data_IF_995804461878
#
_entry.id   IF_995804461878
#
_cell.length_a   1.000
_cell.length_b   1.000
_cell.length_c   1.000
_cell.angle_alpha   90.00
_cell.angle_beta   90.00
_cell.angle_gamma   90.00
#
_symmetry.space_group_name_H-M   'P 1'
#
loop_
_entity.id
_entity.type
_entity.pdbx_description
1 polymer ?
#
# COMPACT_ATOMS: atom_id res chain seq x y z
N UNK A 1 -0.95 -20.39 -54.85
CA UNK A 1 -1.02 -18.67 -54.32
C UNK A 1 -2.31 -19.32 -53.50
N UNK A 2 -2.62 -18.69 -52.08
CA UNK A 2 -1.98 -18.38 -51.05
C UNK A 2 -2.24 -19.24 -50.15
N UNK A 3 -1.46 -19.07 -48.98
CA UNK A 3 -1.15 -19.29 -47.88
C UNK A 3 -2.01 -18.60 -46.54
N UNK A 4 -3.50 -19.07 -45.98
CA UNK A 4 -4.00 -18.38 -45.07
C UNK A 4 -3.22 -18.79 -43.52
N UNK A 5 -2.23 -17.85 -43.00
CA UNK A 5 -1.78 -18.19 -41.86
C UNK A 5 -2.83 -18.00 -40.73
N UNK A 6 -2.63 -19.15 -39.89
CA UNK A 6 -3.49 -19.07 -38.63
C UNK A 6 -2.88 -18.66 -37.74
N UNK A 7 -2.96 -17.64 -37.05
CA UNK A 7 -2.43 -16.50 -36.14
C UNK A 7 -2.39 -17.69 -34.83
N UNK A 8 -1.13 -18.58 -34.34
CA UNK A 8 -1.24 -18.83 -32.68
C UNK A 8 -1.49 -17.49 -31.65
N UNK A 9 -2.72 -17.61 -31.33
CA UNK A 9 -2.89 -17.24 -30.17
C UNK A 9 -2.28 -18.14 -28.83
N UNK A 10 -1.23 -17.12 -28.22
CA UNK A 10 -0.21 -17.61 -27.02
C UNK A 10 -1.56 -17.82 -26.16
N UNK A 11 -1.81 -18.67 -25.47
CA UNK A 11 -2.13 -18.97 -24.12
C UNK A 11 -0.80 -18.65 -22.87
N UNK A 12 -1.87 -18.00 -22.07
CA UNK A 12 -1.34 -17.01 -20.89
C UNK A 12 -0.47 -17.88 -20.08
N UNK A 13 0.25 -17.39 -20.25
CA UNK A 13 1.46 -18.03 -19.19
C UNK A 13 1.33 -18.47 -17.46
N UNK A 14 1.12 -19.26 -17.16
CA UNK A 14 0.61 -20.18 -15.80
C UNK A 14 1.53 -19.55 -14.42
N UNK A 15 1.40 -18.83 -14.48
CA UNK A 15 2.01 -18.22 -13.11
C UNK A 15 1.26 -19.42 -12.02
N UNK A 16 2.19 -20.15 -11.30
CA UNK A 16 1.50 -20.59 -10.16
C UNK A 16 1.98 -19.71 -9.13
N UNK A 17 0.51 -19.72 -7.90
CA UNK A 17 0.70 -19.97 -6.71
C UNK A 17 1.54 -20.96 -6.18
N UNK A 18 2.97 -20.18 -5.63
CA UNK A 18 3.73 -21.51 -5.08
C UNK A 18 2.74 -21.57 -3.47
N UNK A 19 2.30 -22.69 -4.15
CA UNK A 19 2.40 -24.40 -3.14
C UNK A 19 3.23 -24.67 -3.23
N UNK A 20 4.56 -24.84 -1.86
CA UNK A 20 5.60 -26.00 -1.77
C UNK A 20 5.64 -27.06 -2.81
N UNK A 21 5.50 -27.62 -3.83
CA UNK A 21 4.86 -29.01 -4.49
C UNK A 21 5.49 -29.62 -3.05
N UNK A 22 4.30 -30.88 -2.43
CA UNK A 22 4.40 -32.09 -2.15
C UNK A 22 6.33 -32.59 -2.50
N UNK A 23 6.05 -32.56 -3.70
CA UNK A 23 7.44 -32.55 -4.71
C UNK A 23 9.13 -32.43 -4.22
N UNK A 24 8.79 -31.53 -3.75
CA UNK A 24 9.74 -30.69 -3.54
C UNK A 24 10.54 -31.49 -1.61
N UNK A 25 9.50 -32.13 -1.05
CA UNK A 25 9.19 -32.65 -0.09
C UNK A 25 10.12 -33.81 -0.06
N UNK A 26 9.86 -35.27 -1.26
CA UNK A 26 10.54 -36.09 -1.20
C UNK A 26 11.81 -36.03 -1.85
N UNK A 27 12.49 -35.39 -1.61
CA UNK A 27 13.84 -35.71 -1.60
C UNK A 27 14.63 -34.92 -0.41
N UNK A 28 14.16 -34.52 1.01
CA UNK A 28 14.83 -34.16 1.48
C UNK A 28 14.40 -35.67 2.84
N UNK A 29 15.83 -35.48 3.64
CA UNK A 29 15.77 -36.18 4.64
C UNK A 29 14.92 -35.98 6.27
N UNK A 30 14.63 -37.01 6.78
CA UNK A 30 13.78 -36.60 8.24
C UNK A 30 14.18 -35.76 8.99
N UNK A 31 15.98 -35.38 8.82
CA UNK A 31 16.07 -34.11 9.87
C UNK A 31 15.85 -32.78 8.47
N UNK A 32 16.15 -32.68 7.70
CA UNK A 32 15.98 -31.31 6.71
C UNK A 32 14.69 -31.07 7.02
N UNK A 33 13.35 -32.10 6.90
CA UNK A 33 12.38 -31.82 7.14
C UNK A 33 11.88 -30.88 8.50
N UNK A 34 12.66 -32.07 9.42
CA UNK A 34 11.94 -31.15 11.01
C UNK A 34 12.74 -30.28 10.77
N UNK A 35 13.67 -29.00 10.60
CA UNK A 35 14.34 -28.14 10.19
C UNK A 35 13.56 -27.11 9.56
N UNK A 36 12.96 -27.60 8.60
CA UNK A 36 12.01 -26.74 7.70
C UNK A 36 10.80 -26.45 8.15
N UNK A 37 10.08 -27.75 8.82
CA UNK A 37 9.24 -27.54 9.48
C UNK A 37 9.04 -26.59 10.88
N UNK A 38 10.06 -26.80 11.32
CA UNK A 38 10.15 -26.29 12.88
C UNK A 38 10.35 -24.40 12.36
N UNK A 39 10.88 -24.22 11.36
CA UNK A 39 11.23 -23.01 10.70
C UNK A 39 10.14 -22.30 9.60
N UNK A 40 9.06 -23.24 9.14
CA UNK A 40 8.26 -22.85 8.34
C UNK A 40 8.15 -21.52 7.86
N UNK A 41 7.11 -20.72 9.29
CA UNK A 41 7.03 -19.23 9.27
C UNK A 41 7.76 -18.22 9.27
N UNK A 42 9.63 -18.90 9.60
CA UNK A 42 10.49 -18.39 9.08
C UNK A 42 10.74 -18.07 7.73
N UNK A 43 10.91 -19.70 7.18
CA UNK A 43 11.22 -19.65 5.41
C UNK A 43 10.85 -19.02 4.95
N UNK A 44 9.10 -18.84 5.01
CA UNK A 44 7.60 -17.72 4.85
C UNK A 44 7.76 -16.70 4.19
N UNK A 45 8.63 -16.44 5.58
CA UNK A 45 8.16 -14.81 5.76
C UNK A 45 9.92 -14.44 5.12
N UNK A 46 10.48 -15.26 5.27
CA UNK A 46 12.21 -14.84 4.36
C UNK A 46 11.95 -14.93 3.12
N UNK A 47 11.01 -16.07 2.37
CA UNK A 47 10.53 -16.41 0.73
C UNK A 47 9.56 -14.98 0.64
N UNK A 48 8.74 -14.15 1.52
CA UNK A 48 7.70 -13.42 1.48
C UNK A 48 8.44 -12.31 1.29
N UNK A 49 9.97 -12.29 1.15
CA UNK A 49 10.13 -10.72 2.25
C UNK A 49 11.21 -10.56 0.37
N UNK A 50 11.19 -10.88 -0.49
CA UNK A 50 11.96 -11.29 -2.05
C UNK A 50 11.12 -11.36 -3.28
N UNK A 51 9.37 -10.91 -3.16
CA UNK A 51 8.76 -10.85 -3.85
C UNK A 51 8.28 -9.60 -4.20
N UNK A 52 8.66 -8.44 -3.57
CA UNK A 52 8.21 -6.96 -4.47
C UNK A 52 9.28 -6.22 -4.51
N UNK A 53 9.27 -5.32 -4.95
CA UNK A 53 10.73 -4.37 -5.62
C UNK A 53 10.31 -3.19 -5.92
N UNK A 54 10.78 -1.79 -5.97
CA UNK A 54 10.07 -1.42 -6.35
C UNK A 54 8.73 -0.80 -7.73
N UNK A 55 9.20 -1.58 -8.29
CA UNK A 55 8.64 -1.52 -9.35
C UNK A 55 6.46 -1.84 -9.62
N UNK A 56 6.90 -3.03 -8.29
CA UNK A 56 5.36 -3.22 -7.92
C UNK A 56 4.34 -2.34 -7.34
N UNK A 57 5.61 -1.82 -6.30
CA UNK A 57 4.97 -0.85 -5.17
C UNK A 57 3.62 0.44 -6.12
N UNK A 58 2.18 0.21 -5.97
CA UNK A 58 1.58 1.14 -6.49
C UNK A 58 1.88 2.46 -5.80
N UNK A 59 1.73 3.85 -6.36
CA UNK A 59 1.81 5.16 -5.80
C UNK A 59 1.38 6.06 -6.52
N UNK A 60 -0.26 6.16 -5.92
CA UNK A 60 -0.69 6.89 -6.90
C UNK A 60 -1.24 8.36 -5.86
N UNK A 61 -0.75 9.28 -7.03
CA UNK A 61 -1.22 10.74 -6.77
C UNK A 61 -2.30 11.54 -6.84
N UNK A 62 -2.33 12.36 -6.07
CA UNK A 62 -4.08 12.56 -5.08
C UNK A 62 -4.51 13.81 -6.27
N UNK A 63 -3.65 14.53 -6.49
CA UNK A 63 -3.49 16.15 -6.58
C UNK A 63 -3.55 16.13 -8.61
N UNK A 64 -5.11 17.17 -8.43
CA UNK A 64 -5.26 17.19 -10.40
C UNK A 64 -4.49 18.22 -10.78
N UNK A 65 -3.17 18.53 -10.34
CA UNK A 65 -1.86 18.97 -11.32
C UNK A 65 -1.35 18.34 -11.84
N UNK A 66 -1.20 16.79 -10.90
CA UNK A 66 -0.36 15.52 -11.45
C UNK A 66 -0.99 15.09 -12.59
N UNK A 67 -2.34 15.19 -12.29
CA UNK A 67 -2.83 14.40 -13.99
C UNK A 67 -2.83 15.51 -14.62
N UNK A 68 -3.28 16.67 -14.62
CA UNK A 68 -3.01 17.47 -16.20
C UNK A 68 -1.91 18.14 -16.25
N UNK A 69 -0.52 17.49 -15.57
CA UNK A 69 0.68 17.26 -16.33
C UNK A 69 0.82 15.55 -16.99
N UNK A 70 -0.34 14.81 -16.34
CA UNK A 70 0.16 13.11 -17.05
C UNK A 70 0.76 12.69 -16.44
N UNK A 71 1.14 12.83 -15.25
CA UNK A 71 2.49 12.28 -14.09
C UNK A 71 1.94 11.15 -13.80
N UNK A 72 3.22 10.13 -14.02
CA UNK A 72 2.76 8.43 -14.03
C UNK A 72 2.28 8.70 -12.22
N UNK A 73 1.11 7.57 -12.26
CA UNK A 73 0.31 7.13 -11.28
C UNK A 73 -0.80 8.26 -10.82
N UNK A 74 -0.92 9.17 -11.73
CA UNK A 74 -2.10 10.35 -11.19
C UNK A 74 -2.86 9.93 -12.26
N UNK A 75 -4.38 10.25 -12.08
CA UNK A 75 -5.41 10.51 -12.59
C UNK A 75 -7.13 10.71 -12.72
N UNK A 76 -7.96 10.66 -13.53
CA UNK A 76 -8.96 11.43 -13.20
C UNK A 76 -9.76 11.67 -11.76
N UNK A 77 -9.51 10.37 -10.82
CA UNK A 77 -9.91 10.84 -9.87
C UNK A 77 -9.81 12.05 -9.18
N UNK A 78 -8.69 12.17 -9.33
CA UNK A 78 -8.37 13.98 -8.58
C UNK A 78 -9.22 14.65 -8.60
N UNK A 79 -10.03 14.67 -10.01
CA UNK A 79 -11.26 16.06 -10.70
C UNK A 79 -12.02 15.75 -9.75
N UNK A 80 -12.75 14.50 -8.64
CA UNK A 80 -13.99 14.51 -8.38
C UNK A 80 -14.06 15.22 -7.18
N UNK A 81 -15.56 15.43 -7.19
CA UNK A 81 -16.29 16.69 -6.13
C UNK A 81 -17.22 16.09 -5.27
N UNK A 82 -16.87 16.29 -4.69
CA UNK A 82 -17.72 15.57 -3.26
C UNK A 82 -18.41 16.68 -2.10
N UNK A 83 -19.32 16.62 -1.83
CA UNK A 83 -19.93 17.21 -1.11
C UNK A 83 -18.90 19.01 -0.57
N UNK A 84 -18.92 19.22 -1.08
CA UNK A 84 -17.85 20.87 -0.94
C UNK A 84 -16.44 20.45 -1.37
N UNK A 85 -15.70 19.51 -1.60
CA UNK A 85 -14.24 18.94 -1.20
C UNK A 85 -13.86 18.18 -2.97
N UNK A 86 -12.47 19.04 -4.16
CA UNK A 86 -12.17 17.94 -4.64
C UNK A 86 -11.14 16.77 -3.65
N UNK A 87 -11.38 15.45 -4.62
CA UNK A 87 -10.69 14.51 -3.86
C UNK A 87 -9.45 14.91 -3.77
N UNK A 88 -8.36 15.66 -4.70
CA UNK A 88 -6.97 16.07 -4.66
C UNK A 88 -6.48 16.34 -3.29
N UNK A 89 -8.07 17.48 -2.46
CA UNK A 89 -8.01 18.01 -1.16
C UNK A 89 -7.75 16.51 0.13
N UNK A 90 -8.48 15.80 -0.33
CA UNK A 90 -8.81 14.57 0.75
C UNK A 90 -8.40 13.04 0.82
N UNK A 91 -8.04 13.18 -0.66
CA UNK A 91 -7.72 11.63 -1.42
C UNK A 91 -6.58 10.76 -0.84
N UNK A 92 -5.65 11.58 0.41
CA UNK A 92 -4.13 10.69 0.43
C UNK A 92 -4.81 9.48 1.20
N UNK A 93 -5.28 9.69 2.47
CA UNK A 93 -5.50 8.10 2.84
C UNK A 93 -6.19 6.80 1.80
N UNK A 94 -6.72 7.75 0.85
CA UNK A 94 -7.41 6.72 0.04
C UNK A 94 -6.55 5.98 -1.02
N UNK A 95 -5.96 7.17 -1.41
CA UNK A 95 -4.59 6.52 -2.70
C UNK A 95 -3.64 5.84 -1.31
N UNK A 96 -3.68 5.68 -0.37
CA UNK A 96 -2.78 5.09 0.58
C UNK A 96 -3.19 3.51 0.49
N UNK A 97 -4.63 3.34 0.35
CA UNK A 97 -5.31 2.23 0.96
C UNK A 97 -5.25 1.48 -0.53
N UNK A 98 -5.38 2.08 -1.52
CA UNK A 98 -5.24 1.81 -2.95
C UNK A 98 -3.99 1.28 -3.97
N UNK A 99 -3.10 1.71 -3.10
CA UNK A 99 -1.72 1.67 -2.99
C UNK A 99 -1.10 0.12 -2.53
N UNK A 100 -1.94 -0.06 -1.22
CA UNK A 100 -1.70 -1.23 -0.47
C UNK A 100 -2.39 -2.47 -1.25
N UNK A 101 -3.98 -2.33 -1.54
CA UNK A 101 -4.91 -2.95 -2.18
C UNK A 101 -4.08 -3.86 -3.62
N UNK A 102 -3.84 -2.38 -4.34
CA UNK A 102 -3.01 -2.53 -5.73
C UNK A 102 -1.91 -3.45 -5.42
N UNK A 103 -0.78 -3.18 -4.59
CA UNK A 103 0.39 -4.11 -4.62
C UNK A 103 0.64 -5.75 -3.95
N UNK A 104 -0.16 -5.83 -3.18
CA UNK A 104 -0.26 -6.14 -2.35
C UNK A 104 -1.46 -7.88 -2.46
N UNK A 105 -2.96 -7.64 -3.02
CA UNK A 105 -3.94 -8.26 -3.06
C UNK A 105 -3.82 -9.22 -4.19
N UNK A 106 -2.95 -9.17 -5.22
CA UNK A 106 -2.99 -9.53 -6.57
C UNK A 106 -4.23 -9.01 -7.20
N UNK A 107 -4.99 -8.59 -6.70
CA UNK A 107 -6.00 -7.35 -7.62
C UNK A 107 -5.82 -5.41 -7.68
N UNK A 108 -6.00 -4.85 -8.54
CA UNK A 108 -6.05 -4.08 -8.81
C UNK A 108 -7.33 -3.06 -8.52
N UNK A 109 -6.94 -1.94 -7.91
CA UNK A 109 -8.04 -0.34 -7.81
C UNK A 109 -7.34 0.60 -8.09
N UNK A 110 -8.14 1.42 -8.02
CA UNK A 110 -8.15 3.26 -8.44
C UNK A 110 -8.40 4.07 -6.81
N UNK A 111 -7.59 5.10 -6.78
CA UNK A 111 -8.07 6.13 -5.21
C UNK A 111 -9.45 5.97 -5.28
N UNK A 112 -10.44 6.19 -6.38
CA UNK A 112 -11.45 6.60 -6.30
C UNK A 112 -12.30 5.01 -6.32
N UNK A 113 -12.00 4.07 -6.67
CA UNK A 113 -12.67 2.98 -6.40
C UNK A 113 -12.75 2.85 -4.61
N UNK A 114 -12.04 3.09 -4.34
CA UNK A 114 -11.56 2.54 -3.02
C UNK A 114 -12.25 3.68 -1.81
N UNK A 115 -12.41 4.91 -2.28
CA UNK A 115 -13.23 5.68 -1.80
C UNK A 115 -14.36 5.24 -2.08
N UNK A 116 -15.05 4.96 -2.92
CA UNK A 116 -16.63 4.27 -2.99
C UNK A 116 -16.50 3.19 -2.14
N UNK A 117 -16.00 2.34 -2.08
CA UNK A 117 -16.14 0.82 -1.21
C UNK A 117 -15.92 1.82 0.38
N UNK A 118 -15.19 2.58 0.50
CA UNK A 118 -14.66 2.83 2.13
C UNK A 118 -15.95 3.62 2.56
N UNK A 119 -17.18 4.28 1.69
CA UNK A 119 -18.25 4.86 2.06
C UNK A 119 -19.36 3.59 1.80
N UNK A 120 -19.15 2.80 1.45
CA UNK A 120 -19.95 1.58 1.30
C UNK A 120 -19.96 0.97 3.05
N UNK A 121 -18.19 0.37 2.77
CA UNK A 121 -18.43 -0.52 3.92
C UNK A 121 -17.93 -0.13 5.66
N UNK A 122 -17.96 0.92 5.35
CA UNK A 122 -17.26 1.65 7.08
C UNK A 122 -18.07 2.59 7.21
N UNK A 123 -19.13 3.27 6.32
CA UNK A 123 -19.95 4.37 6.65
C UNK A 123 -18.79 6.02 6.78
N UNK A 124 -17.97 5.81 6.12
CA UNK A 124 -16.92 7.16 5.85
C UNK A 124 -17.86 7.65 4.58
N UNK A 125 -18.02 9.42 5.48
CA UNK A 125 -18.80 9.82 4.67
C UNK A 125 -17.85 11.67 4.71
N UNK A 126 -17.65 12.44 3.82
CA UNK A 126 -16.79 13.22 3.55
C UNK A 126 -17.50 14.39 3.90
N UNK A 127 -17.34 15.23 4.36
CA UNK A 127 -18.07 16.58 4.77
C UNK A 127 -17.23 17.73 4.32
N UNK A 128 -18.11 19.49 3.80
CA UNK A 128 -17.19 19.92 3.60
C UNK A 128 -16.06 20.73 4.83
N UNK A 129 -16.06 20.40 5.67
CA UNK A 129 -14.97 20.69 6.89
C UNK A 129 -13.98 19.44 7.21
N UNK A 130 -14.35 18.14 7.19
CA UNK A 130 -13.43 16.95 7.42
C UNK A 130 -13.85 16.35 6.35
N UNK A 131 -12.51 16.36 5.31
CA UNK A 131 -12.58 15.47 3.70
C UNK A 131 -11.98 13.63 3.94
N UNK A 132 -10.98 13.65 5.46
CA UNK A 132 -9.47 12.45 4.73
C UNK A 132 -10.33 11.75 5.99
N UNK A 133 -10.65 10.52 5.39
CA UNK A 133 -11.08 9.48 6.05
C UNK A 133 -10.06 9.55 7.24
N UNK A 134 -11.47 9.01 8.16
CA UNK A 134 -10.46 8.24 9.39
C UNK A 134 -9.94 6.88 10.03
N UNK A 135 -8.78 6.86 11.01
CA UNK A 135 -8.59 5.56 10.94
C UNK A 135 -9.04 4.34 11.11
N UNK A 136 -10.22 4.34 11.68
CA UNK A 136 -11.24 3.55 12.30
C UNK A 136 -11.75 2.95 11.07
N UNK A 137 -12.35 3.25 10.64
CA UNK A 137 -12.88 3.90 8.89
C UNK A 137 -11.96 3.16 8.04
N UNK A 138 -10.84 3.41 8.38
CA UNK A 138 -9.10 2.47 7.23
C UNK A 138 -9.00 1.35 7.97
N UNK A 139 -9.13 1.36 9.49
CA UNK A 139 -8.64 -0.30 9.07
C UNK A 139 -10.12 -1.40 9.24
N UNK A 140 -10.98 -0.61 8.67
CA UNK A 140 -12.09 -1.66 8.72
C UNK A 140 -12.07 -2.32 7.62
N UNK A 141 -11.99 -1.18 6.41
CA UNK A 141 -11.79 -1.11 5.02
C UNK A 141 -10.73 -2.25 4.60
N UNK A 142 -9.76 -1.91 5.46
CA UNK A 142 -8.24 -2.78 4.88
C UNK A 142 -8.65 -4.15 5.35
N UNK A 143 -9.22 -4.40 6.80
CA UNK A 143 -9.82 -5.82 6.90
C UNK A 143 -10.67 -6.37 5.75
N UNK A 144 -11.69 -5.62 5.56
CA UNK A 144 -12.75 -6.35 4.45
C UNK A 144 -11.59 -6.24 3.31
N UNK A 145 -10.94 -6.29 2.86
CA UNK A 145 -10.20 -5.89 1.39
C UNK A 145 -9.46 -7.89 1.92
N UNK A 146 -9.24 -7.81 3.41
CA UNK A 146 -8.36 -8.39 3.12
C UNK A 146 -7.04 -9.11 3.84
N UNK A 147 -6.56 -7.69 4.59
CA UNK A 147 -5.54 -7.26 5.38
C UNK A 147 -5.66 -7.08 6.63
N UNK A 148 -4.50 -8.14 6.91
CA UNK A 148 -4.30 -7.88 8.57
C UNK A 148 -3.82 -6.77 8.78
N UNK A 149 -4.50 -5.75 9.30
CA UNK A 149 -4.25 -3.88 9.73
C UNK A 149 -4.90 -4.02 10.98
N UNK A 150 -3.71 -2.97 11.23
CA UNK A 150 -3.87 -3.03 12.91
C UNK A 150 -3.34 -0.53 12.96
N UNK A 151 -4.18 -0.31 14.33
CA UNK A 151 -3.59 0.67 14.40
C UNK A 151 -2.98 0.87 15.51
N UNK A 152 -2.11 2.05 15.50
CA UNK A 152 -0.55 2.18 16.62
C UNK A 152 -0.52 3.18 16.36
N UNK A 153 -0.03 3.76 17.76
CA UNK A 153 0.36 5.15 18.52
C UNK A 153 2.00 5.01 18.46
N UNK A 154 2.11 6.40 17.61
CA UNK A 154 4.08 6.90 18.02
C UNK A 154 4.39 5.78 19.48
N UNK A 155 5.14 5.01 19.23
CA UNK A 155 6.31 4.46 20.67
C UNK A 155 6.91 5.79 20.98
N UNK A 156 7.62 5.32 22.30
CA UNK A 156 8.50 6.49 22.93
C UNK A 156 9.60 7.08 22.69
N UNK A 157 9.89 5.03 21.96
CA UNK A 157 11.76 5.10 21.17
C UNK A 157 11.37 4.81 19.72
N UNK A 158 12.38 5.26 18.74
CA UNK A 158 12.46 4.93 17.36
C UNK A 158 13.09 3.68 17.46
N UNK A 159 13.43 2.92 18.08
CA UNK A 159 14.09 1.08 17.89
C UNK A 159 12.51 0.60 17.66
N UNK A 160 12.04 0.62 18.78
CA UNK A 160 10.49 0.07 18.65
C UNK A 160 9.75 0.39 17.29
N UNK A 161 9.43 1.58 16.69
CA UNK A 161 8.95 2.18 15.52
C UNK A 161 9.24 1.33 14.56
N UNK A 162 11.01 1.04 14.47
CA UNK A 162 11.73 0.52 13.46
C UNK A 162 11.42 -0.88 13.24
N UNK A 163 11.25 -1.74 14.20
CA UNK A 163 11.18 -2.98 14.53
C UNK A 163 9.60 -3.19 14.13
N UNK A 164 8.53 -2.45 14.33
CA UNK A 164 7.18 -2.68 13.87
C UNK A 164 7.40 -2.47 12.02
N UNK A 165 7.83 -1.46 11.69
CA UNK A 165 7.91 -1.26 10.31
C UNK A 165 8.57 -2.48 9.17
N UNK A 166 9.86 -2.79 9.63
CA UNK A 166 10.49 -3.82 9.61
C UNK A 166 10.11 -4.83 9.13
N UNK A 167 8.97 -5.51 10.27
CA UNK A 167 8.11 -6.74 9.82
C UNK A 167 6.39 -6.66 9.10
N UNK A 168 6.59 -5.41 9.42
CA UNK A 168 5.37 -5.11 7.98
C UNK A 168 5.04 -5.51 6.46
N UNK A 169 4.25 -5.58 5.83
CA UNK A 169 4.81 -5.08 4.17
C UNK A 169 4.18 -4.04 3.71
N UNK A 170 3.38 -3.23 4.58
CA UNK A 170 3.67 -1.61 4.18
C UNK A 170 2.79 -0.98 5.57
N UNK A 171 2.84 0.39 5.85
CA UNK A 171 2.57 1.00 6.65
C UNK A 171 1.92 2.27 6.12
N UNK A 172 0.58 2.69 6.57
CA UNK A 172 -0.05 4.16 6.53
C UNK A 172 0.65 4.89 7.44
N UNK A 173 1.20 5.83 7.14
CA UNK A 173 1.84 6.79 8.18
C UNK A 173 0.42 8.25 8.41
N UNK A 174 0.75 8.87 9.17
CA UNK A 174 0.03 10.40 9.45
C UNK A 174 1.30 11.24 9.48
N UNK A 175 1.98 11.88 8.68
CA UNK A 175 2.92 13.01 9.21
C UNK A 175 2.51 14.32 9.17
N UNK A 176 3.57 15.33 9.83
CA UNK A 176 2.97 16.74 10.63
C UNK A 176 4.22 17.25 10.72
N UNK A 177 4.07 18.51 9.62
CA UNK A 177 5.11 19.51 9.54
C UNK A 177 5.11 19.91 11.06
N UNK A 178 4.48 20.33 11.62
CA UNK A 178 4.32 20.26 13.26
C UNK A 178 5.25 19.84 14.38
N UNK A 179 5.52 18.48 14.06
CA UNK A 179 5.99 17.51 14.77
C UNK A 179 7.56 17.40 14.21
N UNK A 180 7.80 17.71 12.90
CA UNK A 180 9.21 17.29 12.39
C UNK A 180 9.07 18.10 10.81
N UNK A 181 9.87 18.89 10.99
CA UNK A 181 9.68 19.68 9.22
C UNK A 181 11.17 19.56 8.45
N UNK A 182 11.92 18.42 8.96
CA UNK A 182 13.00 18.41 8.21
C UNK A 182 12.28 18.10 7.08
N UNK A 183 11.90 16.78 6.22
CA UNK A 183 11.19 16.61 5.47
C UNK A 183 10.30 16.93 4.65
N UNK A 184 9.07 17.35 5.38
CA UNK A 184 7.36 17.27 5.17
C UNK A 184 7.63 19.08 5.28
N UNK A 185 7.39 19.84 4.76
CA UNK A 185 7.40 21.52 4.58
C UNK A 185 5.73 21.81 4.82
N UNK A 186 4.84 22.62 5.68
CA UNK A 186 3.76 23.23 5.22
C UNK A 186 2.74 22.24 5.39
N UNK A 187 3.00 20.71 6.04
CA UNK A 187 1.63 20.00 5.82
C UNK A 187 1.15 19.54 7.33
N UNK A 188 0.16 20.19 7.67
CA UNK A 188 -0.70 19.92 8.54
C UNK A 188 -0.68 18.39 9.14
N UNK A 189 -1.29 17.80 8.10
CA UNK A 189 -1.34 16.68 8.26
C UNK A 189 -1.51 15.93 7.31
N UNK A 190 -0.47 14.74 6.86
CA UNK A 190 -1.29 13.96 5.07
C UNK A 190 -0.23 12.62 5.82
N UNK A 191 -1.32 11.55 5.26
CA UNK A 191 -1.00 10.07 5.27
C UNK A 191 -0.20 10.04 4.09
N UNK A 192 0.86 9.09 4.29
CA UNK A 192 1.44 8.16 2.94
C UNK A 192 1.98 6.71 3.33
N UNK A 193 2.46 6.50 2.25
CA UNK A 193 3.10 4.96 2.83
C UNK A 193 4.45 4.78 3.02
N UNK A 194 4.45 3.91 3.27
CA UNK A 194 6.15 3.43 3.63
C UNK A 194 6.26 2.11 3.60
N UNK A 195 7.32 1.48 2.96
CA UNK A 195 7.16 -0.30 2.55
C UNK A 195 8.51 -0.37 2.12
N UNK A 196 9.25 -1.84 1.41
CA UNK A 196 10.24 -2.10 1.24
C UNK A 196 11.63 -1.70 2.41
N UNK A 197 11.34 -1.64 3.52
CA UNK A 197 12.81 -1.43 4.43
C UNK A 197 13.81 -1.93 4.05
N UNK A 198 14.86 -0.81 4.02
CA UNK A 198 16.10 -1.61 3.64
C UNK A 198 17.00 -1.24 4.94
N UNK A 199 17.59 -2.67 5.57
CA UNK A 199 18.18 -2.71 7.00
C UNK A 199 19.74 -2.27 6.65
N UNK A 200 20.20 -2.11 5.60
CA UNK A 200 21.56 -1.85 5.66
C UNK A 200 21.65 -0.08 5.98
N UNK A 201 20.41 0.47 5.20
CA UNK A 201 20.50 2.30 5.38
C UNK A 201 19.42 2.70 6.44
N UNK A 202 18.71 2.23 6.64
CA UNK A 202 17.03 2.06 8.14
C UNK A 202 16.56 3.00 7.09
N UNK A 203 16.35 2.98 5.54
CA UNK A 203 15.58 3.76 4.59
C UNK A 203 14.11 2.43 4.86
N UNK A 204 13.43 3.97 4.12
CA UNK A 204 11.82 3.22 3.18
C UNK A 204 11.85 3.76 2.11
N UNK A 205 11.17 2.86 1.41
CA UNK A 205 10.47 3.30 -0.27
C UNK A 205 9.12 3.94 0.63
N UNK A 206 9.10 5.76 -0.06
CA UNK A 206 7.77 6.36 0.54
C UNK A 206 6.82 6.19 -1.00
N UNK A 207 5.59 5.95 -0.69
CA UNK A 207 4.50 6.42 -1.86
C UNK A 207 4.01 7.92 -0.99
N UNK A 208 3.68 9.22 -1.22
CA UNK A 208 3.47 10.00 -1.15
C UNK A 208 2.43 10.90 -2.48
N UNK A 209 1.52 10.65 -1.60
CA UNK A 209 0.35 10.83 -2.76
C UNK A 209 0.13 12.76 -3.02
N UNK A 210 0.79 13.41 -1.97
CA UNK A 210 1.05 14.90 -2.34
C UNK A 210 1.97 15.48 -3.05
N UNK A 211 3.34 14.96 -3.02
CA UNK A 211 4.36 15.25 -3.55
C UNK A 211 4.81 14.02 -5.04
N UNK A 212 4.63 14.58 -5.68
CA UNK A 212 4.92 14.08 -7.04
C UNK A 212 6.76 13.85 -7.33
N UNK A 213 7.33 14.85 -7.04
CA UNK A 213 8.93 15.15 -6.91
C UNK A 213 9.37 14.13 -6.18
N UNK A 214 8.48 13.74 -4.65
CA UNK A 214 9.74 13.17 -3.56
C UNK A 214 9.11 11.67 -3.65
N UNK A 215 7.54 11.59 -4.31
CA UNK A 215 7.22 9.62 -4.26
C UNK A 215 8.31 9.53 -4.88
N UNK A 216 8.10 7.73 -4.70
CA UNK A 216 8.95 6.51 -4.88
C UNK A 216 10.04 6.77 -4.97
N UNK A 217 10.74 7.61 -3.67
CA UNK A 217 12.01 7.56 -2.97
C UNK A 217 12.67 6.73 -2.13
N UNK A 218 13.00 6.27 -1.73
CA UNK A 218 14.00 5.77 -0.43
C UNK A 218 14.31 7.00 0.51
N UNK A 219 13.96 7.27 1.61
CA UNK A 219 14.28 8.01 2.58
C UNK A 219 14.53 7.15 3.79
N UNK A 220 15.01 7.97 4.83
CA UNK A 220 15.50 7.70 5.93
C UNK A 220 13.87 7.60 6.79
N UNK A 221 13.99 6.31 7.64
CA UNK A 221 12.61 6.18 8.31
C UNK A 221 12.69 6.77 9.35
N UNK A 222 14.29 7.62 10.11
CA UNK A 222 13.93 8.49 11.30
C UNK A 222 13.07 9.50 10.38
N UNK A 223 13.10 10.11 9.56
CA UNK A 223 12.44 11.27 8.87
C UNK A 223 10.91 11.18 9.52
N UNK A 224 10.54 10.05 8.79
CA UNK A 224 8.83 9.21 9.26
C UNK A 224 8.72 9.13 10.68
N UNK A 225 9.91 8.61 11.51
CA UNK A 225 9.46 9.03 12.92
C UNK A 225 8.83 10.27 13.79
N UNK A 226 10.36 10.81 13.03
CA UNK A 226 10.22 12.15 13.95
C UNK A 226 8.77 13.15 13.74
N UNK A 227 8.81 12.95 12.45
CA UNK A 227 7.62 13.65 11.83
C UNK A 227 6.00 13.03 11.33
N UNK A 228 5.76 12.07 12.69
CA UNK A 228 4.50 11.44 13.41
C UNK A 228 3.45 12.37 13.82
N UNK A 229 2.43 12.47 13.12
CA UNK A 229 1.57 14.01 14.01
C UNK A 229 1.01 13.34 15.43
N UNK A 230 1.62 13.74 16.33
CA UNK A 230 1.44 13.05 17.86
C UNK A 230 -0.09 13.54 18.06
N UNK A 231 -0.47 14.89 17.62
CA UNK A 231 -1.64 15.57 18.28
C UNK A 231 -3.04 14.50 17.45
N UNK A 232 -2.38 13.71 16.53
CA UNK A 232 -4.01 12.51 16.60
C UNK A 232 -4.12 11.24 17.25
N UNK A 233 -5.12 10.62 17.13
CA UNK A 233 -5.34 9.79 18.20
C UNK A 233 -4.52 8.10 17.79
N UNK A 234 -4.39 7.75 16.70
CA UNK A 234 -3.18 7.11 16.20
C UNK A 234 -2.10 7.76 15.08
N UNK A 235 -1.03 7.19 15.11
CA UNK A 235 -0.21 7.90 14.22
C UNK A 235 0.55 6.73 12.97
N UNK A 236 -0.12 5.95 12.59
CA UNK A 236 0.03 4.91 11.88
C UNK A 236 -1.05 3.49 11.82
N UNK A 237 -1.33 2.97 10.73
CA UNK A 237 -1.69 1.47 10.87
C UNK A 237 -0.71 0.90 9.82
N UNK A 238 -0.01 -0.25 10.44
CA UNK A 238 0.32 -1.61 9.86
C UNK A 238 0.07 -2.59 9.04
N UNK A 239 0.12 -3.02 8.20
CA UNK A 239 -0.42 -4.04 7.14
C UNK A 239 0.98 -5.07 7.40
N UNK A 240 0.69 -6.31 7.99
CA UNK A 240 1.78 -7.33 8.00
C UNK A 240 0.97 -8.87 7.07
N UNK A 241 -0.02 -8.87 6.69
CA UNK A 241 -0.58 -10.08 5.88
C UNK A 241 -1.39 -9.56 4.81
N UNK A 242 -2.02 -10.90 3.83
CA UNK A 242 -2.88 -10.76 3.14
C UNK A 242 -3.71 -11.89 2.75
N UNK A 243 -4.66 -11.99 3.01
CA UNK A 243 -5.66 -13.36 2.64
C UNK A 243 -6.69 -13.15 1.77
N UNK A 244 -6.51 -13.61 0.50
CA UNK A 244 -7.48 -13.85 -0.34
C UNK A 244 -8.79 -14.14 -0.33
N UNK A 245 -8.74 -15.35 0.72
CA UNK A 245 -10.07 -15.82 1.56
C UNK A 245 -11.32 -15.12 2.37
N UNK A 246 -10.35 -13.71 2.92
CA UNK A 246 -11.25 -12.49 3.58
C UNK A 246 -11.20 -11.17 2.83
N UNK A 247 -10.73 -11.52 1.54
CA UNK A 247 -10.98 -10.39 0.55
C UNK A 247 -12.30 -10.35 0.03
N UNK A 248 -13.22 -9.78 0.68
CA UNK A 248 -14.69 -9.39 0.48
C UNK A 248 -14.68 -8.50 -0.33
N UNK A 249 -14.37 -7.54 -1.26
CA UNK A 249 -14.29 -6.97 -2.36
C UNK A 249 -13.99 -7.16 -3.35
N UNK A 250 -12.86 -7.81 -3.76
CA UNK A 250 -12.47 -8.48 -4.86
C UNK A 250 -12.66 -7.33 -6.45
N UNK A 251 -12.14 -6.10 -6.35
CA UNK A 251 -12.29 -5.33 -7.00
C UNK A 251 -10.80 -5.89 -7.64
N UNK A 252 -10.93 -5.51 -9.43
CA UNK A 252 -9.98 -6.07 -10.23
C UNK A 252 -9.87 -4.85 -11.37
N UNK A 253 -9.44 -3.71 -11.67
CA UNK A 253 -9.39 -2.97 -12.80
C UNK A 253 -9.39 -1.60 -12.27
N UNK A 254 -9.20 -0.84 -13.33
CA UNK A 254 -9.13 0.98 -13.02
C UNK A 254 -9.95 1.46 -14.20
N UNK A 255 -11.04 1.27 -13.53
CA UNK A 255 -11.94 2.29 -15.00
C UNK A 255 -11.67 3.61 -15.83
N UNK A 256 -11.24 4.22 -14.33
CA UNK A 256 -10.81 6.26 -14.61
C UNK A 256 -9.68 5.91 -15.76
N UNK A 257 -9.67 7.01 -16.49
CA UNK A 257 -8.23 7.36 -17.26
C UNK A 257 -7.31 7.69 -15.98
N UNK A 258 -6.40 7.06 -16.31
CA UNK A 258 -4.88 7.53 -15.75
C UNK A 258 -3.89 7.35 -16.21
N UNK A 259 -2.75 7.56 -16.18
CA UNK A 259 -1.14 7.13 -16.55
C UNK A 259 -0.85 6.46 -15.52
N UNK A 260 -0.39 5.35 -16.23
CA UNK A 260 0.36 3.93 -15.80
C UNK A 260 1.85 4.32 -15.63
N UNK A 261 2.73 3.74 -14.61
CA UNK A 261 3.88 3.87 -14.91
C UNK A 261 5.03 3.68 -16.25
#
# INVERSE_FOLDING_TARGET
>A
MGAVAEKAVAEPEYVPAVRLYAGIFTKLDGEEYAVIEKNKDILVAAANRGYFDESDVYSFLQGPKSWGEGRAWSGEWSNQYVRGNYFGNFGCGLCCMANIYSTFSGHTCSPWDMFLYAREVSGYTPTKKIGAIGWGDMKTVMRKCGFDAELYTKPQDYETFRDQVRSAKSVVVLVSSHDDNTYWKKTGGHYVNISLYKEDTDEVFLADPADPDGNRNYIPLRYVYDALKTVSKYQYLLVNGYSEEQNQWKQDGIDEAWVAP
#
